data_IF_733246874411
#
_entry.id   IF_733246874411
#
_cell.length_a   1.000
_cell.length_b   1.000
_cell.length_c   1.000
_cell.angle_alpha   90.00
_cell.angle_beta   90.00
_cell.angle_gamma   90.00
#
_symmetry.space_group_name_H-M   'P 1'
#
loop_
_entity.id
_entity.type
_entity.pdbx_description
1 polymer ?
#
# COMPACT_ATOMS: atom_id res chain seq x y z
N UNK A 1 -12.00 -8.81 -1.38
CA UNK A 1 -10.68 -9.22 -2.20
C UNK A 1 -10.08 -8.06 -3.42
N UNK A 2 -11.12 -7.81 -3.91
CA UNK A 2 -11.06 -6.95 -5.22
C UNK A 2 -10.57 -5.79 -4.64
N UNK A 3 -11.25 -4.98 -3.77
CA UNK A 3 -11.35 -3.64 -3.21
C UNK A 3 -10.33 -3.43 -2.58
N UNK A 4 -9.01 -2.63 -2.76
CA UNK A 4 -7.78 -2.80 -2.03
C UNK A 4 -7.43 -0.95 -1.69
N UNK A 5 -7.33 -0.24 -0.15
CA UNK A 5 -7.34 0.72 -0.09
C UNK A 5 -5.79 1.04 0.69
N UNK A 6 -5.46 -0.07 1.27
CA UNK A 6 -4.06 0.21 1.96
C UNK A 6 -2.77 0.48 0.52
N UNK A 7 -1.64 1.27 1.23
CA UNK A 7 -0.59 1.38 0.87
C UNK A 7 0.50 0.50 0.84
N UNK A 8 0.05 -0.97 2.13
CA UNK A 8 0.51 -1.96 1.78
C UNK A 8 -0.44 -2.87 1.41
N UNK A 9 0.24 -3.81 0.09
CA UNK A 9 -0.52 -4.80 -0.60
C UNK A 9 -0.80 -6.49 0.20
N UNK A 10 -1.47 -7.19 0.35
CA UNK A 10 -1.54 -7.87 1.30
C UNK A 10 -1.88 -9.21 0.35
N UNK A 11 -1.28 -10.37 0.37
CA UNK A 11 -1.48 -11.24 -0.71
C UNK A 11 -2.57 -12.24 0.04
N UNK A 12 -3.74 -11.70 -0.04
CA UNK A 12 -5.13 -12.41 0.07
C UNK A 12 -5.69 -11.75 -0.89
N UNK A 13 -6.72 -12.92 -1.45
CA UNK A 13 -7.80 -13.26 -2.82
C UNK A 13 -9.25 -13.30 -1.98
N UNK A 14 -9.89 -13.19 -2.79
CA UNK A 14 -11.44 -13.36 -2.30
C UNK A 14 -12.20 -14.58 -2.06
N UNK A 15 -11.25 -15.63 -2.93
CA UNK A 15 -11.68 -16.92 -2.68
C UNK A 15 -10.96 -17.87 -1.44
N UNK A 16 -10.35 -16.79 -0.64
CA UNK A 16 -9.90 -17.19 0.37
C UNK A 16 -8.22 -17.66 -0.15
N UNK A 17 -7.80 -17.99 -1.33
CA UNK A 17 -6.15 -17.83 -1.24
C UNK A 17 -5.19 -16.85 -1.03
N UNK A 18 -3.69 -17.54 -0.77
CA UNK A 18 -3.03 -16.23 -0.18
C UNK A 18 -2.00 -16.36 1.06
N UNK A 19 -1.07 -16.32 1.04
CA UNK A 19 -0.16 -16.15 2.02
C UNK A 19 -0.05 -15.33 3.12
N UNK A 20 -0.99 -14.45 2.90
CA UNK A 20 -1.04 -13.40 4.14
C UNK A 20 0.20 -12.72 4.00
N UNK A 21 0.91 -12.85 2.98
CA UNK A 21 2.25 -11.75 2.49
C UNK A 21 2.24 -10.46 2.74
N UNK A 22 2.87 -9.43 3.08
CA UNK A 22 2.72 -8.16 2.68
C UNK A 22 3.82 -7.22 1.74
N UNK A 23 3.22 -6.56 0.92
CA UNK A 23 4.10 -5.77 -0.18
C UNK A 23 4.34 -4.40 0.07
N UNK A 24 5.26 -3.60 0.04
CA UNK A 24 4.83 -2.23 -0.37
C UNK A 24 4.42 -2.33 -1.44
N UNK A 25 3.36 -1.08 -1.66
CA UNK A 25 3.13 -0.70 -3.30
C UNK A 25 3.54 0.56 -3.54
N UNK A 26 4.01 1.19 -4.67
CA UNK A 26 4.68 2.64 -5.02
C UNK A 26 3.98 3.35 -4.42
N UNK A 27 2.39 3.31 -4.01
CA UNK A 27 1.76 4.63 -3.02
C UNK A 27 2.81 4.69 -1.51
N UNK A 28 3.53 3.51 -0.71
CA UNK A 28 3.85 4.06 0.25
C UNK A 28 5.00 4.66 0.45
N UNK A 29 5.90 4.69 -0.76
CA UNK A 29 7.28 5.64 -0.67
C UNK A 29 6.73 6.83 -1.45
N UNK A 30 6.07 6.73 -1.92
CA UNK A 30 4.80 8.23 -1.83
C UNK A 30 4.50 8.92 -0.57
N UNK A 31 3.60 8.58 0.32
CA UNK A 31 3.27 9.03 0.85
C UNK A 31 4.37 8.72 2.31
N UNK A 32 5.08 7.54 2.25
CA UNK A 32 6.80 7.93 3.16
C UNK A 32 6.91 10.02 2.64
N UNK A 33 7.29 10.15 1.53
CA UNK A 33 7.78 11.46 1.05
C UNK A 33 7.04 12.26 1.38
N UNK A 34 5.87 12.19 1.60
CA UNK A 34 4.88 13.51 1.93
C UNK A 34 4.94 13.20 3.40
N UNK A 35 5.32 12.55 4.03
CA UNK A 35 5.22 12.98 6.00
C UNK A 35 6.59 13.19 6.01
N UNK A 36 7.72 13.04 5.30
CA UNK A 36 8.57 13.59 5.64
C UNK A 36 8.84 14.97 4.97
N UNK A 37 8.47 15.63 4.01
CA UNK A 37 8.38 16.36 3.96
C UNK A 37 7.36 17.81 4.22
N UNK A 38 6.16 16.78 5.53
CA UNK A 38 5.32 17.67 5.98
C UNK A 38 4.09 18.40 5.21
N UNK A 39 3.72 17.73 3.36
CA UNK A 39 3.47 17.80 2.53
C UNK A 39 3.50 18.67 1.56
N UNK A 40 4.72 19.24 1.20
CA UNK A 40 5.39 20.48 0.92
C UNK A 40 5.19 19.63 -0.06
N UNK A 41 5.97 18.36 -0.41
CA UNK A 41 6.21 17.66 -1.87
C UNK A 41 4.92 16.52 -2.64
N UNK A 42 3.51 16.60 -3.08
CA UNK A 42 2.56 16.12 -3.23
C UNK A 42 3.23 15.37 -4.90
N UNK A 43 4.00 15.32 -5.14
CA UNK A 43 4.58 15.48 -6.80
C UNK A 43 4.34 13.06 -7.17
#
# INVERSE_FOLDING_TARGET
MAKRYGFIYVEKYDHGTGDLSRRKKTSFDWYKRVIETNGEELK
#
